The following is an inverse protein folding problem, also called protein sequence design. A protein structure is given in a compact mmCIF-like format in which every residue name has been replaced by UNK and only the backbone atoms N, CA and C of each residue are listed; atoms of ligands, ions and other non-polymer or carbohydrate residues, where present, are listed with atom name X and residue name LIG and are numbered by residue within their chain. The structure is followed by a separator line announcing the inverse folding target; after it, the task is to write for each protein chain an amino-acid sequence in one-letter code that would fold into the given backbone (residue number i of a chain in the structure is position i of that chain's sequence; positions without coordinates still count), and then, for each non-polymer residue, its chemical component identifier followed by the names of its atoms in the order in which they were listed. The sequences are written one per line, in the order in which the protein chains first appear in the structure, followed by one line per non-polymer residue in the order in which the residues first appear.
data_IF_969568369676
#
_entry.id   IF_969568369676
#
_cell.length_a   1.000
_cell.length_b   1.000
_cell.length_c   1.000
_cell.angle_alpha   90.00
_cell.angle_beta   90.00
_cell.angle_gamma   90.00
#
_symmetry.space_group_name_H-M   'P 1'
#
loop_
_entity.id
_entity.type
_entity.pdbx_description
1 polymer ?
#
# COMPACT_ATOMS: atom_id res chain seq x y z
N UNK A 1 7.78 -2.97 -10.53
CA UNK A 1 8.06 -2.11 -9.50
C UNK A 1 9.33 -2.95 -8.36
N UNK A 2 9.88 -2.43 -8.20
CA UNK A 2 10.80 -2.79 -7.12
C UNK A 2 10.69 -2.44 -5.57
N UNK A 3 10.72 -2.99 -4.85
CA UNK A 3 10.56 -2.69 -3.44
C UNK A 3 11.09 -1.28 -2.91
N UNK A 4 12.40 -0.71 -3.46
CA UNK A 4 12.99 0.36 -3.21
C UNK A 4 11.97 1.64 -3.79
N UNK A 5 11.12 1.39 -4.74
CA UNK A 5 10.94 2.15 -5.79
C UNK A 5 9.58 2.36 -4.63
N UNK A 6 8.92 1.56 -4.26
CA UNK A 6 7.72 0.98 -3.19
C UNK A 6 7.90 2.15 -2.21
N UNK A 7 8.98 2.06 -1.57
CA UNK A 7 9.47 2.58 -0.23
C UNK A 7 9.64 3.89 -0.68
N UNK A 8 10.11 4.98 -1.99
CA UNK A 8 10.14 6.10 -2.52
C UNK A 8 8.83 6.74 -2.69
N UNK A 9 8.01 5.87 -3.26
CA UNK A 9 6.63 6.46 -3.59
C UNK A 9 5.76 6.14 -1.95
N UNK A 10 6.24 5.66 -1.17
CA UNK A 10 5.84 5.67 -0.12
C UNK A 10 5.93 7.03 1.16
N UNK A 11 7.22 7.74 0.75
CA UNK A 11 7.79 9.11 0.90
C UNK A 11 7.53 9.89 0.22
N UNK A 12 7.34 10.17 -1.18
CA UNK A 12 6.50 10.79 -2.01
C UNK A 12 5.60 11.48 -1.16
N UNK A 13 4.25 10.68 -0.61
CA UNK A 13 3.04 10.88 -1.02
C UNK A 13 2.88 10.65 0.89
N UNK A 14 3.93 10.53 1.80
CA UNK A 14 4.32 10.51 3.11
C UNK A 14 3.06 11.94 3.73
N UNK A 15 2.23 11.44 4.55
CA UNK A 15 0.95 12.40 5.20
C UNK A 15 0.14 12.90 4.11
N UNK A 16 0.41 12.82 2.60
CA UNK A 16 -1.00 12.95 2.11
C UNK A 16 -2.29 12.15 2.18
N UNK A 17 -3.71 13.01 2.25
CA UNK A 17 -4.40 12.62 2.44
C UNK A 17 -4.87 11.41 1.17
N UNK A 18 -4.98 9.91 1.45
CA UNK A 18 -5.41 9.47 -0.27
C UNK A 18 -6.76 8.71 0.09
N UNK A 19 -7.36 8.17 -1.13
CA UNK A 19 -8.53 7.78 -0.99
C UNK A 19 -8.44 5.86 -1.18
N UNK A 20 -9.22 5.19 -0.93
CA UNK A 20 -9.35 3.60 -1.81
C UNK A 20 -10.48 3.78 -2.33
N UNK A 21 -10.39 2.99 -3.09
CA UNK A 21 -11.36 2.47 -4.31
C UNK A 21 -12.77 3.21 -3.72
N UNK A 22 -12.92 2.27 -2.46
CA UNK A 22 -14.43 2.45 -2.16
C UNK A 22 -14.54 3.77 -1.63
N UNK A 23 -13.66 5.05 -1.55
CA UNK A 23 -13.51 6.17 -0.71
C UNK A 23 -13.18 6.35 0.31
N UNK A 24 -12.37 5.65 1.20
CA UNK A 24 -11.97 5.40 2.72
C UNK A 24 -10.99 6.61 2.98
N UNK A 25 -10.79 7.25 3.27
CA UNK A 25 -9.38 8.40 3.74
C UNK A 25 -8.32 7.41 4.48
N UNK A 26 -7.29 7.43 4.09
CA UNK A 26 -6.15 6.71 4.71
C UNK A 26 -4.40 7.92 4.69
N UNK A 27 -3.82 7.71 5.55
CA UNK A 27 -2.47 7.96 4.98
C UNK A 27 -1.32 7.15 4.95
N UNK A 28 -0.22 7.53 4.40
CA UNK A 28 0.55 6.43 3.99
C UNK A 28 2.17 7.44 4.70
N UNK A 29 2.82 6.45 5.55
CA UNK A 29 4.18 6.68 5.65
C UNK A 29 5.14 5.42 5.84
N UNK A 30 5.97 5.64 6.43
CA UNK A 30 7.41 4.70 6.22
C UNK A 30 7.40 4.43 7.98
N UNK A 31 7.58 2.62 8.61
CA UNK A 31 7.89 2.25 9.68
C UNK A 31 8.58 1.09 9.40
N UNK A 32 9.78 1.14 10.29
CA UNK A 32 10.48 -0.01 10.05
C UNK A 32 10.98 -0.83 8.90
N UNK A 33 11.42 0.95 7.96
CA UNK A 33 11.29 0.48 5.99
C UNK A 33 10.53 -0.42 5.66
N UNK A 34 8.99 -0.35 6.13
CA UNK A 34 7.95 -0.58 5.38
C UNK A 34 6.60 0.19 5.31
N UNK A 35 6.17 0.08 4.03
CA UNK A 35 4.77 0.95 4.27
C UNK A 35 3.85 0.51 5.24
N UNK A 36 3.46 2.13 5.72
CA UNK A 36 2.71 2.11 6.77
C UNK A 36 1.56 2.77 6.17
N UNK A 37 0.10 2.19 6.68
CA UNK A 37 -0.68 3.02 6.29
C UNK A 37 -1.96 3.33 7.48
N UNK A 38 -2.74 4.33 7.75
CA UNK A 38 -2.95 5.08 8.65
C UNK A 38 -4.64 5.19 8.25
N UNK A 39 -5.41 4.45 8.43
CA UNK A 39 -6.97 4.61 7.97
C UNK A 39 -7.87 5.46 8.68
N UNK A 40 -8.16 6.94 8.01
CA UNK A 40 -8.77 7.69 8.61
C UNK A 40 -10.18 6.99 10.04
N UNK A 41 -11.03 5.96 9.80
CA UNK A 41 -11.62 5.69 10.72
C UNK A 41 -11.67 4.89 11.90
N UNK A 42 -10.10 4.57 11.70
CA UNK A 42 -9.97 3.95 12.97
C UNK A 42 -8.26 4.80 13.77
N UNK A 43 -7.42 5.71 13.00
CA UNK A 43 -6.76 6.35 13.57
C UNK A 43 -5.56 5.17 14.21
N UNK A 44 -5.77 3.97 13.55
CA UNK A 44 -4.44 3.09 13.72
C UNK A 44 -4.07 2.90 12.82
N UNK A 45 -2.11 3.13 12.80
CA UNK A 45 -1.22 2.60 11.86
C UNK A 45 -1.20 1.25 11.10
N UNK A 46 -1.30 0.65 10.62
CA UNK A 46 -0.97 -1.18 9.71
C UNK A 46 0.08 -1.22 9.08
N UNK A 47 0.88 -2.05 9.47
CA UNK A 47 1.72 -2.75 8.19
C UNK A 47 2.14 -4.04 8.70
N UNK A 48 1.67 -4.90 7.21
CA UNK A 48 1.91 -6.45 7.66
C UNK A 48 3.40 -6.95 7.05
N UNK A 49 4.47 -6.28 7.12
CA UNK A 49 5.19 -6.31 6.97
C UNK A 49 6.10 -6.57 5.45
N UNK A 50 7.50 -6.14 5.55
CA UNK A 50 8.06 -6.44 4.27
C UNK A 50 8.38 -7.51 3.41
N UNK A 51 7.83 -8.87 4.10
CA UNK A 51 7.53 -9.66 3.53
C UNK A 51 6.23 -9.84 2.47
N UNK A 52 5.64 -9.53 3.27
CA UNK A 52 3.62 -9.01 2.92
C UNK A 52 3.73 -8.41 1.68
N UNK A 53 4.21 -6.85 1.99
CA UNK A 53 4.81 -6.18 0.58
C UNK A 53 5.49 -6.14 -0.58
N UNK A 54 6.96 -6.90 -0.43
CA UNK A 54 7.27 -8.12 -1.14
C UNK A 54 6.40 -9.19 -2.17
N UNK A 55 5.47 -9.54 -1.97
CA UNK A 55 4.68 -10.33 -2.30
C UNK A 55 3.88 -9.71 -2.86
N UNK A 56 3.32 -8.92 -2.11
CA UNK A 56 2.61 -8.12 -2.95
C UNK A 56 2.66 -7.64 -4.29
N UNK A 57 3.93 -6.93 -4.24
CA UNK A 57 4.79 -6.73 -5.16
C UNK A 57 5.10 -7.33 -6.65
N UNK A 58 4.94 -8.50 -6.32
CA UNK A 58 5.43 -10.27 -7.43
C UNK A 58 4.58 -10.00 -8.07
N UNK A 59 2.92 -10.21 -7.29
CA UNK A 59 1.85 -9.87 -7.85
C UNK A 59 1.74 -9.41 -8.60
N UNK A 60 1.77 -8.02 -8.40
CA UNK A 60 1.91 -6.78 -9.07
C UNK A 60 2.46 -6.73 -10.51
N UNK A 61 3.74 -6.86 -10.20
CA UNK A 61 4.69 -7.05 -11.51
C UNK A 61 4.04 -7.74 -12.63
N UNK A 62 3.23 -8.84 -12.07
CA UNK A 62 2.94 -10.09 -12.89
C UNK A 62 1.44 -9.80 -13.45
N UNK A 63 0.51 -9.07 -12.61
CA UNK A 63 -0.51 -8.90 -13.32
C UNK A 63 -0.80 -7.54 -13.34
N UNK A 64 0.11 -6.65 -12.83
CA UNK A 64 -0.81 -5.29 -12.86
C UNK A 64 -2.04 -4.58 -12.78
N UNK A 65 -2.66 -5.42 -11.39
CA UNK A 65 -4.37 -5.41 -11.74
C UNK A 65 -4.33 -4.31 -10.28
N UNK A 66 -5.20 -3.35 -10.45
CA UNK A 66 -5.70 -2.21 -9.35
C UNK A 66 -7.15 -2.61 -8.35
N UNK A 67 -7.40 -3.31 -8.19
CA UNK A 67 -8.20 -3.93 -7.76
C UNK A 67 -7.88 -5.05 -6.81
N UNK A 68 -8.31 -4.37 -5.82
CA UNK A 68 -7.54 -4.82 -4.14
C UNK A 68 -7.69 -6.42 -3.63
N UNK A 69 -9.12 -6.74 -4.98
CA UNK A 69 -9.30 -8.38 -4.51
C UNK A 69 -8.83 -9.24 -5.28
N UNK A 70 -8.06 -8.73 -6.41
CA UNK A 70 -6.39 -9.65 -6.67
C UNK A 70 -5.47 -9.86 -5.65
N UNK A 71 -5.64 -9.27 -4.71
CA UNK A 71 -3.99 -9.16 -3.71
C UNK A 71 -4.75 -9.64 -2.33
N UNK A 72 -5.87 -10.25 -1.87
CA UNK A 72 -6.78 -10.24 -0.69
C UNK A 72 -5.99 -11.87 0.05
N UNK A 73 -5.40 -12.45 -1.35
CA UNK A 73 -4.79 -13.25 -0.40
C UNK A 73 -3.02 -13.22 0.01
N UNK A 74 -2.47 -11.79 -0.44
CA UNK A 74 -0.99 -12.20 -0.51
C UNK A 74 -1.05 -10.80 0.72
N UNK A 75 -1.95 -9.74 1.31
CA UNK A 75 -1.62 -8.95 2.07
C UNK A 75 -3.08 -8.41 2.17
N UNK A 76 -3.16 -8.14 3.75
CA UNK A 76 -4.64 -7.62 4.16
C UNK A 76 -4.46 -6.00 4.25
N UNK A 77 -3.88 -5.23 3.56
CA UNK A 77 -3.98 -4.00 3.30
C UNK A 77 -3.79 -3.99 1.61
N UNK A 78 -4.17 -4.14 0.70
CA UNK A 78 -4.61 -4.39 -1.04
C UNK A 78 -4.93 -3.57 -1.05
N UNK A 79 -6.46 -2.78 -0.44
CA UNK A 79 -6.93 -1.28 -0.67
C UNK A 79 -5.94 -0.54 -0.53
N UNK A 80 -4.94 -0.39 0.22
CA UNK A 80 -4.29 0.54 0.44
C UNK A 80 -2.83 0.58 -0.97
N UNK A 81 -2.28 -0.39 -0.75
CA UNK A 81 -1.00 -0.89 -1.92
C UNK A 81 -1.50 -0.06 -3.34
N UNK A 82 -2.76 -0.67 -3.34
CA UNK A 82 -3.16 -0.41 -5.12
C UNK A 82 -3.07 1.18 -5.37
N UNK A 83 -3.80 1.56 -4.15
CA UNK A 83 -4.01 3.38 -4.40
C UNK A 83 -2.77 3.73 -4.64
N UNK A 84 -1.37 3.21 -3.73
CA UNK A 84 -0.35 3.69 -3.40
C UNK A 84 0.43 3.21 -5.38
N UNK A 85 0.40 2.37 -5.69
CA UNK A 85 1.30 1.88 -6.59
C UNK A 85 0.14 2.57 -8.15
N UNK A 86 -0.57 2.98 -7.70
CA UNK A 86 -1.59 3.68 -8.99
C UNK A 86 -0.86 5.31 -9.17
N UNK A 87 0.21 5.57 -7.78
CA UNK A 87 0.50 6.87 -8.26
C UNK A 87 1.94 7.00 -9.14
N UNK A 88 2.22 6.04 -9.18
CA UNK A 88 3.48 5.60 -9.79
C UNK A 88 3.64 6.28 -11.02
#
# INVERSE_FOLDING_TARGET
MTYAELLALARRFEGERLETVTGKGFTVGIYLDCPFFTPESSGYGQSDGRKAAERFLRRYNEIGSLRPGDYADVTRNASYYVVLVARA
#
